data_IF_252639404354
#
_entry.id   IF_252639404354
#
_cell.length_a   1.000
_cell.length_b   1.000
_cell.length_c   1.000
_cell.angle_alpha   90.00
_cell.angle_beta   90.00
_cell.angle_gamma   90.00
#
_symmetry.space_group_name_H-M   'P 1'
#
loop_
_entity.id
_entity.type
_entity.pdbx_description
1 polymer ?
#
# COMPACT_ATOMS: atom_id res chain seq x y z
N UNK A 1 20.44 16.36 4.31
CA UNK A 1 18.89 15.90 3.87
C UNK A 1 18.86 16.04 2.63
N UNK A 2 18.84 14.42 1.99
CA UNK A 2 18.92 14.58 0.43
C UNK A 2 17.12 14.66 0.16
N UNK A 3 17.20 15.42 -0.73
CA UNK A 3 15.82 15.82 -0.35
C UNK A 3 14.82 15.17 -1.92
N UNK A 4 14.28 13.84 -1.27
CA UNK A 4 13.40 12.88 -1.75
C UNK A 4 12.51 13.00 -1.88
N UNK A 5 11.66 12.92 -2.77
CA UNK A 5 10.34 12.94 -3.58
C UNK A 5 10.03 12.03 -4.19
N UNK A 6 8.69 11.47 -4.25
CA UNK A 6 8.27 10.67 -5.37
C UNK A 6 7.19 9.69 -4.54
N UNK A 7 6.04 9.03 -5.67
CA UNK A 7 5.04 8.61 -5.46
C UNK A 7 5.08 7.00 -5.97
N UNK A 8 5.72 5.97 -5.02
CA UNK A 8 5.81 4.42 -5.25
C UNK A 8 4.25 4.48 -5.38
N UNK A 9 3.66 3.38 -6.60
CA UNK A 9 2.65 2.36 -6.26
C UNK A 9 3.28 0.91 -5.87
N UNK A 10 2.12 0.92 -4.49
CA UNK A 10 1.76 -0.46 -4.04
C UNK A 10 0.46 -0.99 -4.64
N UNK A 11 0.89 -2.19 -4.85
CA UNK A 11 -0.13 -3.26 -4.78
C UNK A 11 -0.34 -4.19 -4.00
N UNK A 12 -1.55 -4.52 -3.38
CA UNK A 12 -1.84 -5.45 -1.99
C UNK A 12 -3.48 -6.82 -2.26
N UNK A 13 -3.48 -7.23 -1.84
CA UNK A 13 -4.19 -8.37 -1.81
C UNK A 13 -4.62 -8.86 -0.47
N UNK A 14 -5.67 -8.42 -0.12
CA UNK A 14 -6.33 -8.73 1.13
C UNK A 14 -7.40 -9.51 1.01
N UNK A 15 -8.07 -9.99 2.70
CA UNK A 15 -9.71 -10.85 2.27
C UNK A 15 -10.78 -10.08 3.52
N UNK A 16 -11.41 -10.59 3.22
CA UNK A 16 -12.82 -9.59 3.37
C UNK A 16 -13.13 -9.04 5.02
N UNK A 17 -12.39 -9.80 5.96
CA UNK A 17 -11.97 -9.55 7.43
C UNK A 17 -11.00 -8.36 7.42
N UNK A 18 -9.96 -7.95 6.84
CA UNK A 18 -8.89 -6.92 6.63
C UNK A 18 -7.49 -7.24 6.64
N UNK A 19 -7.81 -9.20 6.63
CA UNK A 19 -6.22 -9.49 6.77
C UNK A 19 -5.37 -9.61 5.74
N UNK A 20 -4.54 -9.08 5.49
CA UNK A 20 -3.36 -8.87 4.08
C UNK A 20 -3.31 -10.21 3.49
N UNK A 21 -3.03 -10.45 2.26
CA UNK A 21 -2.67 -11.78 1.41
C UNK A 21 -1.37 -11.26 1.17
N UNK A 22 -0.88 -10.33 0.78
CA UNK A 22 0.38 -9.90 -0.37
C UNK A 22 0.60 -8.82 -0.25
N UNK A 23 1.44 -7.99 -0.38
CA UNK A 23 2.09 -6.81 -0.98
C UNK A 23 3.33 -6.67 -1.54
N UNK A 24 2.96 -5.35 -3.26
CA UNK A 24 4.52 -5.52 -4.10
C UNK A 24 4.42 -4.19 -4.50
N UNK A 25 5.35 -3.92 -5.04
CA UNK A 25 5.64 -2.03 -5.89
C UNK A 25 5.55 -2.46 -7.34
N UNK A 26 4.06 -1.91 -7.55
CA UNK A 26 3.80 -1.48 -8.64
C UNK A 26 4.49 -0.80 -9.67
N UNK A 27 4.85 0.25 -8.74
CA UNK A 27 5.90 1.13 -9.71
C UNK A 27 6.71 1.98 -8.08
N UNK A 28 8.22 2.05 -8.82
CA UNK A 28 9.05 2.70 -8.02
C UNK A 28 9.23 3.89 -7.53
N UNK A 29 9.40 4.73 -7.21
CA UNK A 29 9.58 5.99 -6.65
C UNK A 29 11.20 6.53 -7.11
N UNK A 30 12.19 5.36 -7.67
CA UNK A 30 12.93 6.41 -7.81
C UNK A 30 13.81 5.73 -6.48
N UNK A 31 13.54 6.02 -5.40
CA UNK A 31 14.26 5.98 -3.83
C UNK A 31 13.76 5.22 -3.04
N UNK A 32 14.94 3.59 -3.11
CA UNK A 32 14.67 2.48 -2.25
C UNK A 32 13.98 3.07 -0.39
N UNK A 33 14.74 3.88 -0.06
CA UNK A 33 13.97 4.70 1.00
C UNK A 33 12.51 4.75 1.46
N UNK A 34 11.84 5.68 0.09
CA UNK A 34 10.81 5.86 0.12
C UNK A 34 9.79 4.74 -0.40
N UNK A 35 10.05 3.55 -1.05
CA UNK A 35 9.86 2.00 -1.73
C UNK A 35 9.58 1.43 -0.46
N UNK A 36 11.09 1.34 0.43
CA UNK A 36 10.67 0.76 1.99
C UNK A 36 9.63 1.14 2.71
N UNK A 37 9.50 2.67 2.95
CA UNK A 37 8.59 3.11 4.22
C UNK A 37 7.57 3.05 3.37
N UNK A 38 6.88 2.62 2.16
CA UNK A 38 5.48 3.16 1.36
C UNK A 38 5.36 1.60 2.00
N UNK A 39 5.69 0.48 1.52
CA UNK A 39 5.59 -1.07 1.96
C UNK A 39 5.20 -1.41 3.34
N UNK A 40 5.86 -0.53 4.64
CA UNK A 40 6.16 -0.49 5.76
C UNK A 40 4.69 0.06 6.17
N UNK A 41 4.24 1.04 5.42
CA UNK A 41 3.27 1.63 5.90
C UNK A 41 2.13 0.90 5.79
N UNK A 42 1.78 0.01 4.83
CA UNK A 42 0.92 -0.45 4.76
C UNK A 42 0.66 -1.87 5.61
N UNK A 43 1.82 -2.68 6.01
CA UNK A 43 1.76 -3.50 6.70
C UNK A 43 1.32 -3.21 8.49
N UNK A 44 2.19 -1.59 8.93
CA UNK A 44 2.11 -0.86 9.67
C UNK A 44 0.20 -0.29 10.11
N UNK A 45 -0.58 -0.52 8.79
CA UNK A 45 -2.11 -0.45 8.49
C UNK A 45 -2.85 -1.73 9.30
N UNK A 46 -2.25 -3.02 8.82
CA UNK A 46 -3.04 -4.16 8.90
C UNK A 46 -3.31 -4.21 10.72
N UNK A 47 -5.03 -4.90 10.34
CA UNK A 47 -5.45 -5.50 9.72
C UNK A 47 -6.20 -4.27 9.02
N UNK A 48 -6.66 -4.09 7.58
CA UNK A 48 -7.32 -3.38 7.22
C UNK A 48 -8.77 -3.30 7.66
N UNK A 49 -9.12 -1.91 7.19
CA UNK A 49 -10.91 -2.00 7.45
C UNK A 49 -11.87 -3.24 6.81
N UNK A 50 -12.72 -3.90 7.58
CA UNK A 50 -13.77 -5.21 6.63
C UNK A 50 -14.40 -4.65 5.63
N UNK A 51 -14.11 -5.57 4.58
CA UNK A 51 -14.81 -5.18 3.19
C UNK A 51 -16.25 -5.17 3.54
N UNK A 52 -17.25 -3.99 3.28
CA UNK A 52 -18.82 -4.16 3.65
C UNK A 52 -19.52 -5.50 3.26
N UNK A 53 -20.87 -5.65 3.84
CA UNK A 53 -21.11 -6.99 3.15
C UNK A 53 -22.13 -7.13 1.83
N UNK A 54 -22.46 -5.82 1.53
CA UNK A 54 -23.35 -5.73 0.23
C UNK A 54 -21.63 -5.83 -1.22
N UNK A 55 -20.85 -5.84 -0.53
CA UNK A 55 -19.60 -6.08 -2.14
C UNK A 55 -19.37 -7.93 -1.96
N UNK A 56 -19.62 -8.16 -3.41
CA UNK A 56 -19.23 -10.04 -3.43
C UNK A 56 -17.86 -10.15 -3.39
N UNK A 57 -17.06 -11.04 -3.09
CA UNK A 57 -15.95 -11.39 -3.54
C UNK A 57 -15.37 -12.20 -2.05
N UNK A 58 -14.39 -12.99 -2.19
CA UNK A 58 -13.45 -13.12 -0.62
C UNK A 58 -11.86 -12.74 -0.44
N UNK A 59 -11.40 -12.16 -2.09
CA UNK A 59 -10.60 -11.18 -1.40
C UNK A 59 -10.16 -10.19 -2.45
N UNK A 60 -9.43 -9.28 -2.06
CA UNK A 60 -9.61 -7.48 -3.38
C UNK A 60 -7.81 -7.30 -3.00
N UNK A 61 -8.66 -6.70 -4.30
CA UNK A 61 -6.55 -6.02 -4.67
C UNK A 61 -6.67 -4.64 -5.20
N UNK A 62 -5.75 -3.71 -4.38
CA UNK A 62 -6.23 -2.48 -4.53
C UNK A 62 -4.44 -2.06 -5.14
N UNK A 63 -4.29 -0.73 -5.65
CA UNK A 63 -3.35 -0.48 -6.30
C UNK A 63 -3.38 1.41 -5.73
N UNK A 64 -2.72 1.29 -4.53
CA UNK A 64 -2.47 2.73 -3.62
C UNK A 64 -1.07 3.55 -3.89
N UNK A 65 -1.49 4.84 -5.01
CA UNK A 65 0.11 5.89 -4.62
C UNK A 65 0.42 6.45 -3.07
N UNK A 66 1.18 6.37 -2.66
CA UNK A 66 2.07 7.17 -1.64
C UNK A 66 2.41 8.13 -1.91
N UNK A 67 2.39 9.44 -1.90
CA UNK A 67 3.02 10.50 -2.29
C UNK A 67 4.10 11.19 -0.98
N UNK A 68 5.33 10.92 -1.57
CA UNK A 68 6.31 11.77 -0.47
C UNK A 68 6.46 13.12 -1.35
N UNK A 69 6.51 14.54 -0.70
CA UNK A 69 6.62 15.81 -1.08
C UNK A 69 7.34 16.77 0.13
N UNK A 70 8.49 16.91 -0.13
CA UNK A 70 8.95 18.44 0.51
C UNK A 70 8.24 19.40 0.59
N UNK A 71 7.69 20.54 1.67
CA UNK A 71 7.01 21.61 1.59
C UNK A 71 7.77 22.44 1.97
#
# INVERSE_FOLDING_TARGET
RLGQEGAPVITFEFRRDGSLIGRSLRTKSGHPLLDKAALSMLEQAAPLPPVPDDMSGRTFSYALPVRFSLR
#
